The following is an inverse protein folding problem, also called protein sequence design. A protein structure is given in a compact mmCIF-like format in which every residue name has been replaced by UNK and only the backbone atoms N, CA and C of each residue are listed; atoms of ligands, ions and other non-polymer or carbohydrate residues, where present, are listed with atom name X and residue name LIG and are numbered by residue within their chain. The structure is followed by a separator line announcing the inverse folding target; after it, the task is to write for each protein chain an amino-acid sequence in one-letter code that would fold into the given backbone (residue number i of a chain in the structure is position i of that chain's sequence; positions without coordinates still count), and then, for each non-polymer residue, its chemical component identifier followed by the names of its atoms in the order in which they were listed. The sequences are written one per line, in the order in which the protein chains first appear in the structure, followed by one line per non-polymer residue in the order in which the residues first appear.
data_IF_539076405104
#
_entry.id   IF_539076405104
#
_cell.length_a   1.000
_cell.length_b   1.000
_cell.length_c   1.000
_cell.angle_alpha   90.00
_cell.angle_beta   90.00
_cell.angle_gamma   90.00
#
_symmetry.space_group_name_H-M   'P 1'
#
loop_
_entity.id
_entity.type
_entity.pdbx_description
1 polymer ?
#
# COMPACT_ATOMS: atom_id res chain seq x y z
N UNK A 1 13.04 -4.62 11.99
CA UNK A 1 14.31 -4.39 10.77
C UNK A 1 14.18 -5.49 9.92
N UNK A 2 14.70 -4.61 9.01
CA UNK A 2 14.59 -4.82 7.86
C UNK A 2 15.80 -6.03 7.29
N UNK A 3 15.23 -6.79 6.88
CA UNK A 3 16.46 -7.94 6.94
C UNK A 3 16.78 -8.04 5.59
N UNK A 4 18.22 -7.86 5.22
CA UNK A 4 19.02 -7.44 4.59
C UNK A 4 19.47 -8.88 3.80
N UNK A 5 18.63 -8.92 2.26
CA UNK A 5 19.43 -9.68 1.50
C UNK A 5 20.41 -9.52 1.01
N UNK A 6 21.26 -10.59 0.12
CA UNK A 6 22.26 -9.62 -0.51
C UNK A 6 21.85 -9.79 -2.09
N UNK A 7 22.26 -8.92 -2.53
CA UNK A 7 22.18 -8.47 -3.94
C UNK A 7 22.13 -9.45 -5.10
N UNK A 8 20.75 -8.88 -6.01
CA UNK A 8 20.12 -10.39 -6.69
C UNK A 8 19.79 -11.23 -6.33
N UNK A 9 19.41 -11.91 -5.25
CA UNK A 9 18.96 -12.69 -4.06
C UNK A 9 17.52 -13.31 -4.75
N UNK A 10 16.84 -12.19 -5.48
CA UNK A 10 15.45 -12.82 -5.44
C UNK A 10 15.44 -12.77 -7.31
N UNK A 11 16.54 -12.80 -8.06
CA UNK A 11 16.54 -12.82 -9.28
C UNK A 11 15.98 -13.85 -9.49
N UNK A 12 15.00 -13.80 -10.70
CA UNK A 12 14.06 -14.37 -11.62
C UNK A 12 12.43 -14.56 -10.70
N UNK A 13 12.29 -13.87 -9.93
CA UNK A 13 11.24 -14.10 -9.35
C UNK A 13 10.11 -13.37 -9.73
N UNK A 14 9.15 -13.23 -10.47
CA UNK A 14 8.37 -12.46 -10.69
C UNK A 14 7.01 -12.38 -9.68
N UNK A 15 6.68 -11.04 -9.09
CA UNK A 15 5.47 -11.08 -8.43
C UNK A 15 4.70 -10.25 -8.55
N UNK A 16 3.45 -10.39 -8.35
CA UNK A 16 2.19 -9.60 -8.29
C UNK A 16 1.84 -9.57 -6.74
N UNK A 17 1.22 -8.04 -6.83
CA UNK A 17 1.13 -7.14 -5.34
C UNK A 17 -0.87 -6.61 -6.56
N UNK A 18 -1.88 -7.68 -5.63
CA UNK A 18 -3.02 -7.36 -6.30
C UNK A 18 -3.98 -6.24 -5.26
N UNK A 19 -4.52 -4.92 -5.37
CA UNK A 19 -4.91 -4.45 -4.25
C UNK A 19 -6.51 -4.54 -5.22
N UNK A 20 -7.64 -4.47 -3.72
CA UNK A 20 -8.54 -4.70 -4.17
C UNK A 20 -9.58 -3.17 -4.16
N UNK A 21 -10.95 -3.32 -4.23
CA UNK A 21 -11.28 -2.20 -4.10
C UNK A 21 -11.69 -1.82 -2.85
N UNK A 22 -11.68 -0.62 -2.54
CA UNK A 22 -12.33 -0.39 -1.14
C UNK A 22 -13.39 0.73 -1.18
N UNK A 23 -14.01 1.34 -2.11
CA UNK A 23 -15.19 1.63 -2.26
C UNK A 23 -15.82 1.68 -3.60
N UNK A 24 -17.21 1.71 -3.03
CA UNK A 24 -17.87 1.43 -4.16
C UNK A 24 -18.51 2.88 -4.77
N UNK A 25 -18.74 3.77 -4.09
CA UNK A 25 -19.52 5.23 -4.24
C UNK A 25 -18.48 6.68 -4.81
N UNK A 26 -17.27 6.20 -4.38
CA UNK A 26 -16.51 7.13 -4.60
C UNK A 26 -15.21 6.81 -5.24
N UNK A 27 -14.98 7.90 -6.37
CA UNK A 27 -13.37 7.39 -7.15
C UNK A 27 -12.30 7.52 -6.09
N UNK A 28 -11.68 6.96 -5.77
CA UNK A 28 -10.51 6.79 -5.32
C UNK A 28 -9.72 7.51 -5.54
N UNK A 29 -9.12 8.24 -4.36
CA UNK A 29 -8.08 9.66 -4.56
C UNK A 29 -6.56 9.11 -3.98
N UNK A 30 -6.40 8.09 -3.38
CA UNK A 30 -4.86 7.62 -2.91
C UNK A 30 -4.41 6.33 -3.20
N UNK A 31 -3.43 6.41 -4.12
CA UNK A 31 -2.84 5.21 -4.77
C UNK A 31 -2.06 4.24 -3.84
N UNK A 32 -2.53 3.14 -4.32
CA UNK A 32 -1.87 1.84 -3.22
C UNK A 32 -0.30 1.64 -2.71
N UNK A 33 -0.32 2.47 -1.91
CA UNK A 33 1.34 2.96 -1.36
C UNK A 33 1.54 1.38 -0.39
N UNK A 34 0.90 0.95 0.20
CA UNK A 34 1.58 -0.11 0.95
C UNK A 34 2.04 -1.57 -0.44
N UNK A 35 1.33 -2.25 -1.74
CA UNK A 35 1.95 -2.46 -2.21
C UNK A 35 2.80 -1.96 -3.28
N UNK A 36 3.13 -0.49 -3.56
CA UNK A 36 3.65 0.40 -3.89
C UNK A 36 5.27 0.25 -3.13
N UNK A 37 5.54 0.38 -2.08
CA UNK A 37 6.56 -0.17 -1.01
C UNK A 37 6.83 -1.66 -1.12
N UNK A 38 6.22 -2.63 -0.67
CA UNK A 38 6.42 -3.71 -0.73
C UNK A 38 6.84 -4.12 -2.05
N UNK A 39 6.45 -3.89 -3.50
CA UNK A 39 7.01 -4.04 -4.94
C UNK A 39 8.26 -2.71 -4.97
N UNK A 40 8.41 -1.95 -4.36
CA UNK A 40 9.70 -1.28 -4.29
C UNK A 40 11.28 -2.31 -3.59
N UNK A 41 10.60 -3.09 -2.17
CA UNK A 41 11.12 -3.69 -1.23
C UNK A 41 11.83 -4.74 -2.27
N UNK A 42 10.92 -6.02 -2.63
CA UNK A 42 11.48 -7.06 -3.41
C UNK A 42 12.28 -6.62 -4.68
N UNK A 43 11.53 -5.41 -5.52
CA UNK A 43 12.80 -4.85 -6.78
C UNK A 43 14.32 -4.48 -6.43
N UNK A 44 14.45 -4.05 -5.19
CA UNK A 44 15.79 -3.64 -4.80
C UNK A 44 16.73 -5.27 -4.52
N UNK A 45 15.96 -6.12 -4.21
CA UNK A 45 17.20 -7.54 -4.08
C UNK A 45 16.94 -8.28 -5.91
N UNK A 46 16.31 -7.74 -6.98
CA UNK A 46 16.15 -8.33 -7.96
C UNK A 46 14.99 -9.00 -8.45
N UNK A 47 14.26 -8.96 -7.71
CA UNK A 47 12.40 -9.52 -8.12
C UNK A 47 12.17 -8.51 -9.50
N UNK A 48 11.03 -9.15 -10.07
CA UNK A 48 10.56 -8.47 -11.06
C UNK A 48 8.60 -7.98 -10.61
N UNK A 49 8.52 -6.67 -9.74
CA UNK A 49 7.22 -6.74 -9.22
C UNK A 49 6.23 -6.15 -10.75
N UNK A 50 5.25 -6.55 -9.92
CA UNK A 50 4.20 -6.05 -10.74
C UNK A 50 2.98 -5.52 -10.04
N UNK A 51 2.11 -4.33 -10.09
CA UNK A 51 0.74 -3.75 -9.32
C UNK A 51 -0.31 -4.05 -10.15
N UNK A 52 -1.25 -4.71 -9.68
CA UNK A 52 -2.61 -4.38 -10.39
C UNK A 52 -3.35 -3.64 -9.23
N UNK A 53 -4.06 -2.82 -10.12
CA UNK A 53 -4.89 -2.26 -8.86
C UNK A 53 -6.29 -2.31 -9.24
N UNK A 54 -7.22 -2.90 -8.68
CA UNK A 54 -9.04 -2.61 -9.08
C UNK A 54 -9.24 -1.71 -8.79
N UNK A 55 -9.01 -1.44 -7.84
CA UNK A 55 -9.49 -0.12 -6.71
C UNK A 55 -9.77 1.37 -7.87
N UNK A 56 -8.67 1.11 -8.93
CA UNK A 56 -8.59 2.38 -9.88
C UNK A 56 -9.43 2.51 -10.50
N UNK A 57 -10.00 1.91 -11.03
CA UNK A 57 -10.98 1.74 -11.96
C UNK A 57 -12.79 2.05 -12.10
N UNK A 58 -12.65 2.44 -10.84
CA UNK A 58 -14.25 2.97 -10.55
C UNK A 58 -14.67 4.08 -11.82
N UNK A 59 -15.54 3.57 -12.82
CA UNK A 59 -16.33 4.13 -13.42
C UNK A 59 -17.29 5.42 -12.75
N UNK A 60 -17.33 6.34 -13.30
CA UNK A 60 -17.95 7.23 -12.88
C UNK A 60 -19.05 7.53 -13.45
N UNK A 61 -20.05 8.35 -12.31
CA UNK A 61 -21.45 7.97 -13.02
C UNK A 61 -22.18 8.63 -14.21
N UNK A 62 -21.16 9.77 -14.81
CA UNK A 62 -21.43 10.30 -16.00
C UNK A 62 -20.47 9.21 -17.18
N UNK A 63 -19.56 8.69 -16.97
CA UNK A 63 -19.37 7.32 -17.75
C UNK A 63 -20.61 6.08 -17.53
N UNK A 64 -20.55 5.65 -16.24
CA UNK A 64 -21.81 4.82 -16.36
C UNK A 64 -22.76 5.11 -17.31
N UNK A 65 -23.62 6.43 -17.01
CA UNK A 65 -24.66 6.35 -18.16
C UNK A 65 -24.69 6.60 -19.17
N UNK A 66 -23.29 6.80 -20.21
CA UNK A 66 -22.79 7.03 -21.57
C UNK A 66 -22.84 5.81 -22.21
N UNK A 67 -22.28 4.24 -20.80
CA UNK A 67 -22.50 2.92 -21.70
C UNK A 67 -23.95 2.13 -21.13
N UNK A 68 -24.79 2.78 -20.65
CA UNK A 68 -26.04 2.66 -20.73
C UNK A 68 -26.37 1.58 -19.12
N UNK A 69 -25.44 2.38 -18.09
CA UNK A 69 -26.05 1.70 -16.16
C UNK A 69 -25.89 3.11 -16.16
N UNK A 70 -26.49 2.48 -14.81
CA UNK A 70 -27.31 3.39 -14.15
C UNK A 70 -26.90 4.53 -13.19
N UNK A 71 -25.44 3.59 -12.37
CA UNK A 71 -24.62 4.08 -11.47
C UNK A 71 -23.14 4.02 -11.90
N UNK A 72 -22.19 4.45 -11.81
CA UNK A 72 -20.80 4.00 -11.70
C UNK A 72 -20.58 3.34 -10.75
N UNK A 73 -19.83 1.85 -11.00
CA UNK A 73 -19.18 1.25 -10.39
C UNK A 73 -18.08 0.89 -10.33
N UNK A 74 -17.53 0.03 -9.80
CA UNK A 74 -16.01 -0.55 -9.74
C UNK A 74 -16.00 -1.71 -11.16
N UNK A 75 -15.21 -2.65 -11.30
CA UNK A 75 -14.79 -3.46 -12.48
C UNK A 75 -16.01 -4.90 -11.97
N UNK A 76 -16.36 -5.13 -12.78
CA UNK A 76 -17.01 -5.97 -12.74
C UNK A 76 -16.16 -7.27 -11.99
N UNK A 77 -16.23 -8.42 -11.45
CA UNK A 77 -15.31 -9.94 -11.77
C UNK A 77 -14.98 -10.45 -12.44
N UNK A 78 -15.80 -10.45 -13.79
CA UNK A 78 -15.20 -10.34 -14.87
C UNK A 78 -14.41 -9.74 -16.04
N UNK A 79 -14.59 -8.12 -15.74
CA UNK A 79 -13.34 -7.07 -16.12
C UNK A 79 -12.21 -7.69 -15.35
N UNK A 80 -12.32 -7.87 -13.91
CA UNK A 80 -11.28 -8.05 -13.13
C UNK A 80 -10.28 -9.42 -13.48
N UNK A 81 -10.59 -10.26 -14.06
CA UNK A 81 -10.32 -11.72 -14.93
C UNK A 81 -9.73 -11.57 -15.99
N UNK A 82 -10.37 -10.83 -16.70
CA UNK A 82 -9.87 -9.69 -18.32
C UNK A 82 -9.00 -9.67 -18.15
N UNK A 83 -8.56 -8.25 -17.30
CA UNK A 83 -7.15 -7.51 -16.65
C UNK A 83 -6.06 -8.43 -15.61
N UNK A 84 -6.83 -9.83 -15.29
CA UNK A 84 -5.64 -10.57 -14.59
C UNK A 84 -5.32 -11.09 -16.17
N UNK A 85 -6.05 -11.86 -16.92
CA UNK A 85 -5.88 -12.35 -18.02
C UNK A 85 -4.67 -11.86 -18.61
N UNK A 86 -4.81 -10.47 -19.56
CA UNK A 86 -4.11 -9.68 -19.62
C UNK A 86 -2.72 -9.04 -19.18
N UNK A 87 -2.50 -9.07 -18.24
CA UNK A 87 -1.56 -9.14 -17.32
C UNK A 87 -1.12 -10.34 -17.32
N UNK A 88 -1.31 -11.75 -17.18
CA UNK A 88 -0.81 -12.77 -17.74
C UNK A 88 -0.25 -12.90 -18.95
N UNK A 89 -0.70 -12.42 -19.91
CA UNK A 89 -0.25 -12.68 -21.50
C UNK A 89 0.87 -11.72 -21.24
N UNK A 90 1.03 -10.56 -20.88
CA UNK A 90 2.18 -9.23 -20.90
C UNK A 90 3.66 -9.87 -20.32
N UNK A 91 3.16 -10.49 -19.01
CA UNK A 91 4.41 -10.64 -17.92
C UNK A 91 5.26 -12.42 -17.78
N UNK A 92 3.75 -13.25 -18.27
CA UNK A 92 3.89 -14.22 -17.68
C UNK A 92 3.20 -14.89 -16.69
N UNK A 93 4.11 -16.19 -16.43
CA UNK A 93 2.91 -17.04 -14.97
C UNK A 93 4.29 -16.14 -14.19
N UNK A 94 3.27 -15.90 -12.74
CA UNK A 94 3.29 -15.39 -11.44
C UNK A 94 4.01 -16.07 -10.84
N UNK A 95 5.01 -16.15 -9.65
CA UNK A 95 5.46 -17.09 -9.15
C UNK A 95 5.12 -16.58 -7.41
N UNK A 96 4.50 -15.74 -7.30
CA UNK A 96 4.04 -14.98 -5.79
C UNK A 96 3.16 -14.20 -5.98
N UNK A 97 2.14 -14.31 -6.33
CA UNK A 97 0.65 -13.46 -5.88
C UNK A 97 0.39 -13.01 -4.63
N UNK A 98 0.64 -11.47 -4.08
CA UNK A 98 0.08 -11.12 -3.01
C UNK A 98 -0.81 -10.15 -2.87
N UNK A 99 -2.15 -10.46 -2.16
CA UNK A 99 -3.53 -10.27 -2.03
C UNK A 99 -3.40 -8.92 -0.82
N UNK A 100 -3.52 -7.92 -0.98
CA UNK A 100 -4.19 -6.78 -0.15
C UNK A 100 -5.67 -6.32 0.38
N UNK A 101 -5.74 -6.13 1.94
CA UNK A 101 -7.21 -5.56 1.88
C UNK A 101 -7.50 -5.89 3.15
N UNK A 102 -8.83 -4.74 3.40
CA UNK A 102 -9.31 -4.88 4.80
C UNK A 102 -10.19 -5.65 4.76
N UNK A 103 -11.23 -5.95 6.08
CA UNK A 103 -12.32 -6.39 6.12
C UNK A 103 -13.58 -6.07 5.20
N UNK A 104 -13.71 -5.02 4.94
CA UNK A 104 -14.82 -4.66 3.59
C UNK A 104 -14.32 -5.12 1.72
N UNK A 105 -12.84 -5.43 1.94
CA UNK A 105 -12.78 -6.44 0.53
C UNK A 105 -12.48 -7.75 0.71
N UNK A 106 -13.36 -8.52 1.53
CA UNK A 106 -13.08 -10.03 2.04
C UNK A 106 -13.78 -10.69 0.51
N UNK A 107 -14.78 -9.85 0.25
CA UNK A 107 -16.16 -10.95 -0.77
C UNK A 107 -14.58 -10.94 -1.93
N UNK A 108 -14.30 -9.69 -2.48
CA UNK A 108 -13.23 -9.41 -3.20
C UNK A 108 -11.64 -10.08 -3.20
N UNK A 109 -11.52 -10.35 -1.63
CA UNK A 109 -10.33 -11.27 -2.22
C UNK A 109 -10.48 -13.21 -2.27
N UNK A 110 -11.44 -13.18 -1.92
CA UNK A 110 -12.70 -14.67 -2.06
C UNK A 110 -12.47 -15.07 -3.90
N UNK A 111 -12.78 -14.05 -4.16
CA UNK A 111 -13.42 -14.57 -5.64
C UNK A 111 -11.73 -14.37 -6.77
N UNK A 112 -11.06 -12.95 -6.21
CA UNK A 112 -9.57 -12.78 -6.92
C UNK A 112 -8.85 -14.35 -6.15
N UNK A 113 -8.55 -14.35 -5.71
CA UNK A 113 -7.83 -15.86 -4.74
C UNK A 113 -8.39 -17.36 -5.59
N UNK A 114 -9.99 -17.17 -6.02
CA UNK A 114 -10.28 -18.27 -7.01
C UNK A 114 -10.25 -18.19 -8.37
N UNK A 115 -10.09 -16.83 -8.57
CA UNK A 115 -9.44 -16.47 -10.42
C UNK A 115 -7.94 -16.98 -10.44
N UNK A 116 -7.54 -16.28 -9.63
CA UNK A 116 -5.50 -16.62 -9.17
C UNK A 116 -5.34 -18.52 -9.94
N UNK A 117 -6.16 -18.80 -8.85
CA UNK A 117 -6.35 -20.61 -8.98
C UNK A 117 -6.41 -20.96 -10.38
N UNK A 118 -7.58 -20.39 -10.93
CA UNK A 118 -8.22 -20.87 -12.03
C UNK A 118 -7.03 -20.80 -13.21
N UNK A 119 -6.09 -19.46 -13.31
CA UNK A 119 -5.14 -19.31 -14.11
C UNK A 119 -3.40 -19.42 -14.04
N UNK A 120 -3.28 -19.39 -11.94
CA UNK A 120 -2.12 -19.46 -11.68
C UNK A 120 -1.93 -20.78 -10.83
N UNK A 121 -2.25 -22.02 -11.53
CA UNK A 121 -2.61 -22.92 -9.89
C UNK A 121 -1.30 -23.33 -8.98
N UNK A 122 -0.02 -22.86 -9.87
CA UNK A 122 0.97 -24.05 -9.09
C UNK A 122 1.77 -21.91 -8.16
N UNK A 123 1.11 -20.78 -8.43
CA UNK A 123 1.93 -20.24 -7.48
C UNK A 123 1.71 -19.92 -6.25
N UNK A 124 2.49 -19.50 -5.62
CA UNK A 124 2.06 -18.70 -3.80
C UNK A 124 1.34 -17.44 -4.13
N UNK A 125 0.53 -18.20 -3.16
CA UNK A 125 -0.63 -16.96 -2.96
C UNK A 125 -0.92 -16.94 -1.53
N UNK A 126 -0.56 -14.87 -1.56
CA UNK A 126 -0.72 -14.78 -0.03
C UNK A 126 -1.68 -13.62 0.08
N UNK A 127 -2.25 -13.82 1.60
CA UNK A 127 -2.69 -12.63 1.77
C UNK A 127 -1.77 -11.73 3.17
N UNK A 128 -2.30 -10.22 2.97
CA UNK A 128 -1.55 -9.36 3.93
C UNK A 128 -2.72 -8.25 3.99
N UNK A 129 -2.35 -7.20 5.25
CA UNK A 129 -2.54 -6.16 5.52
C UNK A 129 -3.86 -6.55 6.87
N UNK A 130 -4.39 -5.58 7.10
CA UNK A 130 -5.49 -5.85 8.33
C UNK A 130 -6.17 -6.86 8.54
N UNK A 131 -6.44 -7.77 7.63
CA UNK A 131 -7.58 -8.55 7.36
C UNK A 131 -6.97 -9.74 7.75
N UNK A 132 -5.81 -9.93 7.08
CA UNK A 132 -4.91 -10.93 7.28
C UNK A 132 -4.34 -11.31 8.70
N UNK A 133 -4.10 -9.83 10.02
CA UNK A 133 -3.41 -9.57 10.90
C UNK A 133 -4.56 -9.89 12.16
N UNK A 134 -5.90 -9.59 11.69
CA UNK A 134 -6.86 -9.53 12.50
C UNK A 134 -7.64 -11.45 12.81
N UNK A 135 -7.79 -11.80 11.23
CA UNK A 135 -8.53 -12.87 11.25
C UNK A 135 -7.97 -13.94 11.49
N UNK A 136 -6.51 -14.20 11.40
CA UNK A 136 -5.40 -14.86 11.59
C UNK A 136 -5.27 -16.25 10.40
N UNK A 137 -5.50 -17.38 11.14
CA UNK A 137 -5.61 -18.77 10.59
C UNK A 137 -7.00 -18.93 10.33
N UNK A 138 -7.95 -17.99 10.83
CA UNK A 138 -9.23 -18.50 10.38
C UNK A 138 -9.68 -17.77 8.98
N UNK A 139 -8.64 -17.22 8.48
CA UNK A 139 -9.02 -16.79 7.18
C UNK A 139 -8.84 -17.56 5.75
N UNK A 140 -8.16 -18.69 6.48
CA UNK A 140 -8.08 -19.92 5.28
C UNK A 140 -9.16 -20.76 5.34
N UNK A 141 -10.44 -20.55 6.41
CA UNK A 141 -12.04 -21.04 6.23
C UNK A 141 -12.47 -20.33 5.28
N UNK A 142 -12.57 -18.86 4.67
CA UNK A 142 -13.16 -18.14 4.10
C UNK A 142 -12.48 -18.23 2.39
N UNK A 143 -11.42 -18.60 2.81
CA UNK A 143 -10.52 -18.16 1.19
C UNK A 143 -9.59 -19.85 1.39
N UNK A 144 -10.04 -21.04 1.09
CA UNK A 144 -9.33 -21.86 0.84
C UNK A 144 -7.76 -21.86 0.00
N UNK A 145 -8.07 -20.91 -1.19
CA UNK A 145 -7.24 -20.68 -2.22
C UNK A 145 -5.83 -20.73 -1.72
N UNK A 146 -6.13 -19.71 -0.62
CA UNK A 146 -4.70 -18.95 0.11
C UNK A 146 -3.37 -20.22 0.34
N UNK A 147 -1.89 -20.10 -0.23
CA UNK A 147 -1.03 -20.73 0.98
C UNK A 147 -0.72 -20.47 2.32
N UNK A 148 -0.77 -18.73 1.70
CA UNK A 148 0.18 -18.19 3.10
C UNK A 148 -0.83 -16.98 3.62
N UNK A 149 -0.66 -16.68 4.67
CA UNK A 149 -1.18 -15.26 5.37
C UNK A 149 0.22 -14.46 6.13
N UNK A 150 0.03 -13.14 6.20
CA UNK A 150 1.11 -12.11 6.16
C UNK A 150 0.68 -11.41 7.20
N UNK A 151 1.06 -11.51 8.54
CA UNK A 151 0.38 -10.71 9.57
C UNK A 151 1.39 -9.57 10.03
N UNK A 152 0.53 -8.33 10.79
CA UNK A 152 1.26 -6.76 10.85
C UNK A 152 2.08 -6.43 9.71
N UNK A 153 3.19 -6.19 10.20
CA UNK A 153 3.84 -4.98 8.73
C UNK A 153 4.39 -6.00 7.82
N UNK A 154 4.27 -5.62 6.67
CA UNK A 154 4.88 -5.77 5.70
C UNK A 154 6.43 -6.04 5.03
N UNK A 155 6.81 -4.88 5.32
CA UNK A 155 8.15 -4.44 4.65
C UNK A 155 9.25 -6.08 5.18
N UNK A 156 9.20 -6.06 5.99
CA UNK A 156 10.20 -7.17 6.28
C UNK A 156 10.08 -8.64 5.98
N UNK A 157 8.55 -8.73 6.21
CA UNK A 157 8.10 -10.36 5.80
C UNK A 157 8.46 -10.43 4.40
N UNK A 158 7.65 -9.51 3.37
CA UNK A 158 7.87 -9.68 2.13
C UNK A 158 8.92 -9.93 1.30
N UNK A 159 9.84 -10.08 1.90
CA UNK A 159 11.08 -10.55 1.58
C UNK A 159 11.67 -12.23 2.20
N UNK A 160 11.01 -12.30 3.27
CA UNK A 160 10.55 -13.60 3.62
C UNK A 160 10.07 -14.73 2.96
N UNK A 161 8.48 -13.86 2.45
CA UNK A 161 7.55 -14.66 1.66
C UNK A 161 8.70 -15.15 -0.08
N UNK A 162 9.18 -13.86 -0.25
CA UNK A 162 9.48 -13.47 -1.37
C UNK A 162 10.64 -14.96 -1.85
N UNK A 163 11.87 -15.29 -0.82
CA UNK A 163 12.74 -15.93 -0.88
C UNK A 163 11.97 -17.66 -0.44
N UNK A 164 10.82 -17.43 -0.08
CA UNK A 164 10.22 -18.77 0.23
C UNK A 164 9.82 -19.37 -1.30
N UNK A 165 8.86 -18.39 -2.03
CA UNK A 165 7.98 -18.71 -2.97
C UNK A 165 9.58 -18.98 -4.41
N UNK A 166 10.73 -18.20 -4.39
CA UNK A 166 11.71 -18.23 -4.95
C UNK A 166 12.29 -19.76 -4.46
N UNK A 167 12.18 -20.30 -3.52
CA UNK A 167 12.51 -21.92 -2.97
C UNK A 167 11.34 -23.07 -3.37
N UNK A 168 10.22 -22.26 -3.66
CA UNK A 168 8.96 -23.15 -4.43
C UNK A 168 9.31 -23.56 -5.78
N UNK A 169 9.32 -21.93 -6.30
CA UNK A 169 9.95 -22.21 -7.97
C UNK A 169 10.79 -22.81 -8.35
N UNK A 170 12.12 -23.00 -7.44
CA UNK A 170 13.20 -23.95 -7.83
C UNK A 170 13.02 -25.16 -7.48
N UNK A 171 12.39 -25.62 -6.34
CA UNK A 171 12.38 -27.00 -6.02
C UNK A 171 11.14 -27.86 -6.52
N UNK A 172 9.98 -26.88 -6.27
CA UNK A 172 8.60 -26.94 -6.19
C UNK A 172 8.46 -27.26 -4.33
N UNK A 173 6.88 -26.92 -4.48
CA UNK A 173 6.56 -27.43 -2.78
C UNK A 173 6.97 -28.95 -2.08
N UNK A 174 6.35 -30.08 -2.36
CA UNK A 174 7.31 -30.95 -1.73
C UNK A 174 8.67 -31.15 -1.42
N UNK A 175 9.46 -30.34 -2.09
CA UNK A 175 10.76 -30.45 -1.49
C UNK A 175 11.29 -29.23 -0.85
N UNK A 176 10.45 -28.18 -1.12
CA UNK A 176 10.94 -26.68 -0.64
C UNK A 176 10.59 -26.78 1.40
N UNK A 177 8.80 -27.40 1.28
CA UNK A 177 9.00 -27.89 2.70
C UNK A 177 9.75 -28.94 3.53
N UNK A 178 10.48 -30.15 2.95
CA UNK A 178 10.69 -30.54 3.15
C UNK A 178 12.36 -30.36 3.71
N UNK A 179 12.93 -29.84 2.84
CA UNK A 179 14.02 -29.21 2.64
C UNK A 179 14.52 -28.58 3.74
N UNK A 180 13.21 -28.04 4.73
CA UNK A 180 12.72 -26.68 5.43
C UNK A 180 14.06 -25.83 5.27
N UNK A 181 13.63 -25.52 4.05
CA UNK A 181 14.29 -24.52 3.20
C UNK A 181 13.55 -23.11 3.41
N UNK A 182 12.35 -23.43 4.06
CA UNK A 182 10.99 -21.93 3.94
C UNK A 182 11.35 -21.71 5.59
N UNK A 183 11.24 -20.45 5.60
CA UNK A 183 10.96 -19.33 7.24
C UNK A 183 9.83 -19.07 7.71
N UNK A 184 8.87 -19.50 6.88
CA UNK A 184 7.10 -19.81 7.72
C UNK A 184 7.15 -20.53 8.17
N UNK A 185 6.46 -20.11 9.37
CA UNK A 185 5.68 -21.08 10.34
C UNK A 185 4.61 -22.62 9.62
N UNK A 186 5.08 -23.48 8.99
CA UNK A 186 4.39 -24.49 8.68
C UNK A 186 3.02 -25.09 9.33
N UNK A 187 1.80 -25.23 9.07
CA UNK A 187 0.49 -25.47 9.37
C UNK A 187 0.20 -26.86 9.28
N UNK A 188 0.52 -27.19 7.84
CA UNK A 188 0.48 -28.63 6.93
C UNK A 188 -0.05 -28.59 5.80
N UNK A 189 -0.42 -29.70 5.52
CA UNK A 189 -1.07 -29.62 3.88
C UNK A 189 -2.72 -30.11 4.21
N UNK A 190 -3.56 -28.99 3.87
CA UNK A 190 -5.12 -28.93 3.53
C UNK A 190 -5.65 -28.94 2.38
N UNK A 191 -6.65 -30.11 1.86
CA UNK A 191 -7.29 -29.82 0.51
C UNK A 191 -6.24 -29.26 -0.60
N UNK A 192 -5.26 -30.38 -0.49
CA UNK A 192 -4.16 -30.45 -1.44
C UNK A 192 -3.02 -29.32 -1.58
N UNK A 193 -3.19 -27.88 -0.50
CA UNK A 193 -2.62 -26.55 -0.44
C UNK A 193 -1.32 -26.62 1.08
N UNK A 194 -0.45 -26.19 0.61
CA UNK A 194 0.89 -26.27 2.04
C UNK A 194 0.13 -24.86 2.21
N UNK A 195 0.03 -24.99 3.82
CA UNK A 195 -0.12 -23.64 4.91
C UNK A 195 0.92 -23.23 5.54
N UNK A 196 1.23 -21.63 5.56
CA UNK A 196 1.90 -21.16 6.01
C UNK A 196 1.36 -20.13 7.12
N UNK A 197 2.22 -19.83 7.83
CA UNK A 197 1.74 -17.90 8.81
C UNK A 197 3.11 -17.59 8.56
N UNK A 198 3.19 -15.80 7.90
CA UNK A 198 4.14 -15.01 8.23
C UNK A 198 3.89 -14.25 9.09
N UNK A 199 5.14 -14.16 10.30
CA UNK A 199 5.17 -12.45 10.83
C UNK A 199 5.89 -11.70 10.97
N UNK A 200 5.16 -10.37 10.85
CA UNK A 200 5.85 -9.08 10.33
C UNK A 200 6.25 -8.33 11.62
N UNK A 201 7.49 -7.73 11.43
CA UNK A 201 8.05 -6.60 12.33
C UNK A 201 8.01 -5.18 12.24
N UNK A 202 7.58 -4.30 12.84
CA UNK A 202 7.51 -3.09 12.26
C UNK A 202 9.58 -2.65 12.18
N UNK A 203 10.00 -2.24 11.08
CA UNK A 203 11.70 -1.66 10.87
C UNK A 203 11.55 -0.74 11.94
N UNK A 204 12.21 -0.63 12.61
CA UNK A 204 12.85 0.41 13.76
C UNK A 204 13.23 1.73 13.22
N UNK A 205 14.08 1.69 11.57
CA UNK A 205 14.51 2.66 10.88
C UNK A 205 13.54 2.50 9.54
N UNK A 206 12.72 3.90 9.87
CA UNK A 206 11.66 3.77 8.75
C UNK A 206 12.04 4.20 7.52
N UNK A 207 13.78 5.14 7.46
CA UNK A 207 14.15 5.67 6.21
C UNK A 207 15.37 4.02 5.44
N UNK A 208 15.16 3.31 6.04
CA UNK A 208 15.64 1.90 5.29
C UNK A 208 14.39 1.60 4.29
N UNK A 209 12.90 2.24 4.76
CA UNK A 209 12.32 1.67 3.50
C UNK A 209 11.93 2.09 2.55
N UNK A 210 12.21 1.84 0.82
CA UNK A 210 12.25 2.48 -0.09
C UNK A 210 11.18 2.71 -0.44
N UNK A 211 11.16 4.40 -1.46
CA UNK A 211 10.21 5.27 -1.80
C UNK A 211 9.17 4.22 -2.80
N UNK A 212 7.85 4.44 -2.71
CA UNK A 212 6.74 3.61 -3.51
C UNK A 212 7.58 3.40 -4.92
N UNK A 213 6.85 2.07 -5.11
CA UNK A 213 7.44 2.13 -6.98
C UNK A 213 6.03 2.18 -7.85
N UNK A 214 5.80 3.72 -7.87
CA UNK A 214 4.69 4.35 -8.14
C UNK A 214 4.81 3.98 -10.15
N UNK A 215 5.96 4.12 -10.40
CA UNK A 215 6.39 3.65 -11.86
C UNK A 215 5.62 2.68 -12.42
N UNK A 216 4.83 1.45 -11.34
CA UNK A 216 4.48 0.26 -11.80
C UNK A 216 2.90 0.40 -12.26
N UNK A 217 2.57 1.60 -11.67
CA UNK A 217 0.87 1.99 -12.31
C UNK A 217 0.94 3.49 -13.38
N UNK A 218 2.34 3.60 -13.95
CA UNK A 218 2.35 4.47 -15.11
C UNK A 218 1.69 3.38 -16.17
N UNK A 219 1.41 2.24 -15.77
CA UNK A 219 1.48 1.65 -17.24
C UNK A 219 0.48 0.18 -16.73
N UNK A 220 -0.68 0.12 -17.05
CA UNK A 220 -1.58 -0.90 -16.34
C UNK A 220 -1.72 -2.23 -18.00
N UNK A 221 -2.15 -3.44 -17.70
CA UNK A 221 -2.26 -4.42 -18.37
C UNK A 221 -2.54 -4.06 -19.96
N UNK A 222 -3.35 -2.84 -19.51
CA UNK A 222 -3.57 -2.63 -21.25
C UNK A 222 -2.95 -1.07 -21.39
N UNK A 223 -2.31 -0.82 -21.10
CA UNK A 223 -1.35 -0.01 -21.45
C UNK A 223 -1.72 1.70 -20.78
N UNK A 224 -2.34 1.57 -19.69
CA UNK A 224 -3.22 3.14 -19.45
C UNK A 224 -2.45 3.34 -18.32
N UNK A 225 -1.68 4.76 -17.77
CA UNK A 225 -1.36 5.67 -17.14
C UNK A 225 -2.87 5.56 -15.66
N UNK A 226 -2.54 4.71 -15.19
CA UNK A 226 -3.54 4.78 -14.05
C UNK A 226 -2.99 5.70 -12.48
N UNK A 227 -1.97 6.02 -12.84
CA UNK A 227 -1.13 6.59 -11.28
C UNK A 227 -1.65 8.47 -11.87
N UNK A 228 -1.23 8.50 -13.16
CA UNK A 228 -2.14 10.02 -13.75
C UNK A 228 -3.72 10.34 -13.32
N UNK A 229 -4.31 9.04 -13.40
CA UNK A 229 -5.26 9.40 -12.44
C UNK A 229 -5.97 9.31 -11.38
N UNK A 230 -4.82 9.11 -10.61
CA UNK A 230 -5.20 9.25 -8.75
C UNK A 230 -4.47 10.51 -8.86
N UNK A 231 -3.24 10.92 -9.56
CA UNK A 231 -2.63 12.15 -9.50
C UNK A 231 -3.27 13.68 -9.76
N UNK A 232 -4.50 13.65 -10.66
CA UNK A 232 -5.80 14.31 -10.90
C UNK A 232 -6.95 14.47 -9.99
N UNK A 233 -7.04 13.56 -8.87
CA UNK A 233 -8.16 13.59 -8.26
C UNK A 233 -7.45 14.33 -6.76
N UNK A 234 -7.72 15.43 -6.83
CA UNK A 234 -7.36 16.08 -5.43
C UNK A 234 -7.45 15.53 -4.30
N UNK A 235 -6.59 14.88 -3.58
CA UNK A 235 -6.45 14.23 -1.77
C UNK A 235 -7.78 15.34 -1.23
N UNK A 236 -8.21 14.43 -0.32
CA UNK A 236 -9.42 15.29 0.56
C UNK A 236 -10.21 15.82 -0.38
N UNK A 237 -9.77 16.75 -1.40
CA UNK A 237 -11.07 17.35 -2.28
C UNK A 237 -11.50 18.30 -1.69
N UNK A 238 -12.84 19.04 -1.90
CA UNK A 238 -13.60 19.90 -2.00
C UNK A 238 -13.90 20.19 -0.92
N UNK A 239 -14.01 19.42 0.00
CA UNK A 239 -13.99 19.17 1.80
C UNK A 239 -13.11 20.12 2.39
N UNK A 240 -11.47 19.39 2.23
CA UNK A 240 -10.50 20.10 2.37
C UNK A 240 -10.88 21.76 2.15
N UNK A 241 -10.90 22.10 0.67
CA UNK A 241 -10.76 23.60 0.31
C UNK A 241 -12.02 24.10 0.94
N UNK A 242 -13.27 23.75 0.75
CA UNK A 242 -14.28 24.42 1.84
C UNK A 242 -14.16 24.97 3.32
N UNK A 243 -13.36 23.68 4.01
CA UNK A 243 -13.37 23.95 5.48
C UNK A 243 -11.86 24.60 5.65
N UNK A 244 -11.20 25.02 4.94
CA UNK A 244 -10.16 26.14 5.11
C UNK A 244 -10.64 27.33 5.14
N UNK A 245 -9.67 27.96 6.21
CA UNK A 245 -9.89 29.33 6.06
C UNK A 245 -9.67 30.78 5.34
N UNK A 246 -8.53 29.59 4.51
CA UNK A 246 -8.09 30.36 3.07
C UNK A 246 -8.03 29.50 2.14
N UNK A 247 -8.94 29.45 1.48
CA UNK A 247 -8.98 28.61 0.26
C UNK A 247 -7.66 28.40 -0.75
N UNK A 248 -7.47 27.34 -0.73
CA UNK A 248 -6.12 26.54 -1.88
C UNK A 248 -6.63 25.66 -2.77
N UNK A 249 -6.45 25.59 -3.83
CA UNK A 249 -6.57 24.53 -4.86
C UNK A 249 -5.17 23.80 -5.05
N UNK A 250 -5.70 22.29 -4.98
CA UNK A 250 -4.99 21.68 -5.36
C UNK A 250 -5.57 20.77 -6.61
N UNK A 251 -4.85 20.94 -7.91
CA UNK A 251 -5.02 20.08 -9.24
C UNK A 251 -4.04 18.77 -9.10
N UNK A 252 -2.78 18.96 -9.09
CA UNK A 252 -2.10 17.37 -8.67
C UNK A 252 -1.69 17.15 -7.85
N UNK A 253 -2.00 15.76 -7.02
CA UNK A 253 -1.65 15.52 -5.47
C UNK A 253 -1.27 14.02 -5.48
N UNK A 254 -0.33 13.71 -3.98
CA UNK A 254 0.05 12.35 -3.78
C UNK A 254 -0.22 12.64 -2.42
N UNK A 255 -0.03 11.16 -1.94
CA UNK A 255 0.08 11.02 -0.53
C UNK A 255 1.21 10.28 -0.37
N UNK A 256 2.07 10.71 1.31
CA UNK A 256 3.19 9.86 1.51
C UNK A 256 2.72 9.57 3.03
N UNK A 257 3.13 8.22 3.18
CA UNK A 257 2.96 8.18 5.09
C UNK A 257 4.65 8.76 5.80
N UNK A 258 4.21 9.51 6.11
CA UNK A 258 5.67 9.91 7.15
C UNK A 258 5.63 9.75 8.17
N UNK A 259 4.98 8.69 8.92
CA UNK A 259 4.88 8.41 10.35
C UNK A 259 4.14 6.68 10.02
N UNK A 260 4.31 6.44 11.38
CA UNK A 260 3.33 4.67 11.54
C UNK A 260 2.72 4.51 12.68
N UNK A 261 2.07 4.40 13.06
CA UNK A 261 1.22 4.04 13.75
C UNK A 261 0.92 5.56 14.50
N UNK A 262 0.24 5.50 16.39
CA UNK A 262 0.06 6.36 17.46
C UNK A 262 0.46 5.72 18.40
N UNK A 263 1.02 6.72 19.53
CA UNK A 263 0.97 6.28 20.79
C UNK A 263 0.05 6.16 21.71
N UNK A 264 -1.01 7.06 20.92
CA UNK A 264 -2.31 7.26 22.07
C UNK A 264 -3.04 5.86 22.18
N UNK A 265 -4.03 5.62 22.83
CA UNK A 265 -5.06 4.66 23.85
C UNK A 265 -6.64 5.51 23.39
N UNK A 266 -6.96 5.98 22.45
CA UNK A 266 -8.21 6.47 21.98
C UNK A 266 -8.76 5.46 22.10
N UNK A 267 -10.32 5.06 23.13
CA UNK A 267 -10.95 4.02 22.83
C UNK A 267 -11.78 3.59 21.82
N UNK A 268 -11.98 4.64 21.00
CA UNK A 268 -12.63 4.20 19.56
C UNK A 268 -11.62 4.04 18.56
N UNK A 269 -10.68 4.17 18.59
CA UNK A 269 -9.97 3.82 17.47
C UNK A 269 -9.17 2.82 17.47
N UNK A 270 -8.97 2.63 16.01
CA UNK A 270 -8.49 1.42 15.58
C UNK A 270 -7.00 1.39 15.93
N UNK A 271 -5.99 0.71 16.64
CA UNK A 271 -4.77 0.89 16.17
C UNK A 271 -3.36 -0.06 15.62
N UNK A 272 -4.31 -0.60 14.40
CA UNK A 272 -3.52 -1.51 13.41
C UNK A 272 -3.76 -2.82 14.25
N UNK A 273 -3.23 -3.83 13.79
CA UNK A 273 -3.27 -5.04 14.45
C UNK A 273 -2.84 -5.07 15.58
N UNK A 274 -3.13 -5.67 16.64
CA UNK A 274 -2.77 -6.42 17.94
C UNK A 274 -2.98 -4.78 18.46
N UNK A 275 -3.43 -4.14 18.52
CA UNK A 275 -3.48 -2.79 19.60
C UNK A 275 -2.02 -2.05 19.72
N UNK A 276 -1.34 -2.23 18.49
CA UNK A 276 0.26 -1.56 18.59
C UNK A 276 0.31 -0.46 19.10
N UNK A 277 0.89 -0.14 20.16
CA UNK A 277 1.07 1.34 20.77
C UNK A 277 2.21 1.93 20.05
N UNK A 278 2.95 1.63 19.15
CA UNK A 278 4.38 2.04 18.48
C UNK A 278 4.40 2.86 17.84
N UNK A 279 5.20 3.79 17.55
CA UNK A 279 5.46 4.98 16.98
C UNK A 279 6.78 5.20 16.16
N UNK A 280 6.40 5.04 15.10
CA UNK A 280 7.86 5.39 14.28
C UNK A 280 7.80 6.66 13.43
N UNK A 281 8.66 7.37 12.70
CA UNK A 281 8.94 8.46 12.08
C UNK A 281 9.86 7.88 11.13
N UNK A 282 10.03 8.62 9.95
CA UNK A 282 10.89 9.13 8.40
C UNK A 282 11.68 10.22 9.34
N UNK A 283 12.63 10.18 8.82
CA UNK A 283 13.23 11.64 8.92
C UNK A 283 12.88 12.63 8.09
N UNK A 284 13.12 13.93 8.11
CA UNK A 284 12.29 14.66 7.70
C UNK A 284 12.99 15.04 5.90
N UNK A 285 14.46 14.90 6.34
CA UNK A 285 15.07 14.82 4.81
C UNK A 285 14.80 13.75 4.21
N UNK A 286 14.53 12.55 5.05
CA UNK A 286 14.29 11.24 3.76
C UNK A 286 12.47 11.74 3.18
N UNK A 287 12.05 12.63 3.91
CA UNK A 287 10.38 13.10 3.38
C UNK A 287 10.87 14.20 2.45
N UNK A 288 11.46 15.06 2.70
CA UNK A 288 11.89 16.14 1.70
C UNK A 288 12.44 15.59 0.87
N UNK A 289 13.50 14.92 0.23
CA UNK A 289 13.94 14.27 -0.89
C UNK A 289 12.79 13.45 -2.06
N UNK A 290 11.81 12.95 -0.98
CA UNK A 290 10.72 11.77 -1.76
C UNK A 290 10.11 13.02 -2.09
N UNK A 291 9.29 14.28 -1.92
CA UNK A 291 8.65 15.50 -2.17
C UNK A 291 9.14 16.05 -2.98
N UNK A 292 10.70 16.16 -3.62
CA UNK A 292 10.98 17.07 -4.56
C UNK A 292 11.34 15.71 -5.44
N UNK A 293 11.49 14.31 -5.80
CA UNK A 293 11.08 13.15 -6.67
C UNK A 293 10.11 14.05 -7.56
N UNK A 294 8.90 13.86 -6.49
CA UNK A 294 8.07 14.02 -7.08
C UNK A 294 7.25 14.59 -7.34
N UNK A 295 7.57 15.80 -7.01
CA UNK A 295 7.06 17.66 -7.36
C UNK A 295 7.88 17.46 -8.67
N UNK A 296 9.25 16.94 -9.13
CA UNK A 296 10.12 16.79 -10.59
C UNK A 296 9.85 15.57 -11.28
N UNK A 297 9.16 14.51 -10.55
CA UNK A 297 8.78 13.57 -11.48
C UNK A 297 6.82 13.80 -12.46
N UNK A 298 6.47 14.33 -11.49
CA UNK A 298 4.65 14.37 -11.22
C UNK A 298 4.58 15.54 -11.42
N UNK A 299 4.85 16.89 -11.24
CA UNK A 299 4.49 18.40 -11.47
C UNK A 299 3.42 18.29 -10.23
N UNK A 300 3.78 18.01 -9.09
CA UNK A 300 2.86 17.83 -8.18
C UNK A 300 2.75 19.05 -7.22
N UNK A 301 1.64 20.17 -7.16
CA UNK A 301 1.44 21.12 -6.53
C UNK A 301 0.98 20.97 -4.87
N UNK A 302 0.50 19.47 -4.64
CA UNK A 302 0.15 19.25 -2.94
C UNK A 302 0.78 17.95 -2.68
N UNK A 303 1.09 17.53 -1.70
CA UNK A 303 1.36 16.67 -0.97
C UNK A 303 0.30 16.30 0.39
N UNK A 304 -0.56 15.39 0.11
CA UNK A 304 -1.21 14.50 1.49
C UNK A 304 -0.10 13.41 2.47
N UNK A 305 -0.66 14.08 3.69
CA UNK A 305 0.50 12.46 5.07
C UNK A 305 -0.61 12.46 5.40
N UNK A 306 -1.52 11.17 4.70
CA UNK A 306 -2.48 10.14 5.58
C UNK A 306 -2.08 9.66 7.11
N UNK A 307 -0.95 10.23 7.67
CA UNK A 307 -0.27 9.91 9.09
C UNK A 307 -1.51 9.30 9.92
N UNK A 308 -1.51 8.55 11.02
CA UNK A 308 -2.27 8.38 12.17
C UNK A 308 -2.74 9.22 12.83
N UNK A 309 -1.13 9.91 12.90
CA UNK A 309 -0.90 11.24 13.90
C UNK A 309 0.27 11.89 13.49
N UNK A 310 0.47 13.29 12.47
CA UNK A 310 1.46 13.44 12.26
C UNK A 310 2.28 14.42 13.27
N UNK A 311 1.57 15.16 14.09
CA UNK A 311 2.11 16.17 15.06
C UNK A 311 2.69 15.84 16.48
N UNK A 312 2.72 14.45 16.74
CA UNK A 312 2.94 13.95 17.85
C UNK A 312 4.51 14.38 18.20
N UNK A 313 5.64 14.42 17.67
CA UNK A 313 6.86 15.08 18.04
C UNK A 313 6.85 16.74 17.62
N UNK A 314 6.82 17.45 18.75
CA UNK A 314 7.47 18.83 18.76
C UNK A 314 8.03 19.24 18.61
N UNK A 315 9.73 18.10 18.67
CA UNK A 315 10.73 18.81 18.17
C UNK A 315 10.91 18.59 16.89
N UNK A 316 10.41 17.23 15.79
CA UNK A 316 10.08 16.92 14.68
C UNK A 316 9.35 18.36 14.16
N UNK A 317 8.64 18.37 14.66
CA UNK A 317 7.73 19.80 13.97
C UNK A 317 8.30 21.03 13.97
N UNK A 318 9.14 21.47 14.89
CA UNK A 318 9.67 23.13 14.85
C UNK A 318 10.59 22.49 13.78
N UNK A 319 11.69 21.15 13.47
CA UNK A 319 11.83 21.67 12.38
C UNK A 319 11.60 21.57 10.68
N UNK A 320 10.35 21.16 10.42
CA UNK A 320 9.89 20.71 9.48
C UNK A 320 10.04 21.69 8.73
N UNK A 321 9.52 23.48 8.92
CA UNK A 321 10.05 24.64 7.81
C UNK A 321 11.49 24.72 7.42
N UNK A 322 12.47 24.56 8.17
CA UNK A 322 14.13 24.64 7.91
C UNK A 322 14.53 23.60 7.19
N UNK A 323 14.02 22.13 7.18
CA UNK A 323 14.40 20.80 6.23
C UNK A 323 13.56 21.23 5.10
N UNK A 324 12.15 21.27 5.94
CA UNK A 324 11.55 21.92 4.14
C UNK A 324 12.32 23.09 2.95
N UNK A 325 12.53 24.14 3.22
CA UNK A 325 13.86 24.95 3.05
C UNK A 325 14.87 24.25 2.72
N UNK A 326 15.71 23.94 3.13
CA UNK A 326 16.84 23.60 2.91
C UNK A 326 16.52 22.77 1.42
N UNK A 327 15.84 21.48 1.49
CA UNK A 327 15.69 20.90 0.52
C UNK A 327 14.38 21.57 -0.94
N UNK A 328 14.03 22.54 -0.68
CA UNK A 328 13.34 23.80 -1.55
C UNK A 328 11.93 23.15 -1.97
N UNK A 329 11.63 22.30 -0.96
CA UNK A 329 10.19 22.25 -1.27
C UNK A 329 9.04 22.72 -0.37
N UNK A 330 9.29 23.81 0.65
CA UNK A 330 8.82 24.52 1.09
C UNK A 330 7.39 25.62 0.39
N UNK A 331 8.01 25.22 -0.83
CA UNK A 331 6.67 26.34 -1.85
C UNK A 331 5.65 25.00 -1.88
N UNK A 332 5.99 23.73 -2.05
CA UNK A 332 4.66 22.48 -2.47
C UNK A 332 3.74 22.64 -0.84
N UNK A 333 2.64 22.70 -1.37
CA UNK A 333 1.45 22.84 -0.06
C UNK A 333 1.36 21.19 0.54
N UNK A 334 1.32 21.36 1.39
CA UNK A 334 0.57 19.90 1.87
C UNK A 334 -0.59 20.33 2.89
N UNK A 335 -0.85 19.25 3.03
CA UNK A 335 -1.74 19.13 4.47
C UNK A 335 -1.69 17.53 5.23
N UNK A 336 -2.59 17.14 6.57
CA UNK A 336 -2.41 16.33 7.19
C UNK A 336 -3.05 16.44 8.58
N UNK A 337 -3.31 14.71 9.38
CA UNK A 337 -4.39 14.54 9.97
C UNK A 337 -3.78 14.93 11.40
N UNK A 338 -4.11 15.16 12.68
CA UNK A 338 -3.63 15.05 13.86
C UNK A 338 -4.80 15.31 14.90
N UNK A 339 -4.63 14.91 16.27
CA UNK A 339 -5.08 15.62 17.31
C UNK A 339 -5.55 16.68 18.07
N UNK A 340 -6.85 17.38 18.14
CA UNK A 340 -6.82 18.41 19.48
C UNK A 340 -6.32 18.74 19.53
N UNK A 341 -5.62 18.00 20.79
CA UNK A 341 -4.67 18.66 21.94
C UNK A 341 -3.41 18.82 21.65
N UNK A 342 -2.99 18.49 20.18
CA UNK A 342 -2.04 18.77 19.72
C UNK A 342 -2.20 20.55 18.59
N UNK A 343 -3.06 20.75 18.69
CA UNK A 343 -4.02 22.32 18.12
C UNK A 343 -2.78 23.24 19.04
N UNK A 344 -1.83 23.37 18.76
CA UNK A 344 -0.86 24.47 19.65
C UNK A 344 0.14 25.15 18.80
N UNK A 345 1.14 25.40 19.15
CA UNK A 345 2.59 26.29 18.45
C UNK A 345 3.36 25.10 17.71
N UNK A 346 2.95 23.59 17.13
CA UNK A 346 2.81 22.81 16.19
C UNK A 346 2.75 23.45 15.10
N UNK A 347 1.08 23.99 15.13
CA UNK A 347 0.21 24.05 13.63
C UNK A 347 0.75 25.74 12.35
N UNK A 348 1.75 26.63 13.84
CA UNK A 348 2.24 27.75 13.03
C UNK A 348 3.76 27.28 12.64
N UNK A 349 4.39 25.99 12.87
CA UNK A 349 5.68 25.60 12.71
C UNK A 349 5.54 24.55 11.01
N UNK A 350 3.83 23.78 11.46
CA UNK A 350 3.45 23.48 9.88
C UNK A 350 3.65 24.45 8.83
N UNK A 351 2.58 25.50 9.14
CA UNK A 351 2.10 26.71 8.38
C UNK A 351 3.44 27.17 7.77
N UNK A 352 4.36 27.42 8.39
CA UNK A 352 5.50 28.03 7.89
C UNK A 352 6.69 26.67 7.03
N UNK A 353 5.91 25.99 7.00
CA UNK A 353 6.80 24.66 6.37
C UNK A 353 5.73 24.04 4.90
N UNK A 354 4.86 24.89 4.96
CA UNK A 354 3.83 24.84 3.29
C UNK A 354 2.59 24.01 4.16
N UNK A 355 2.66 23.67 5.15
CA UNK A 355 1.07 23.15 5.61
C UNK A 355 -0.08 24.43 5.90
N UNK A 356 -1.30 23.93 4.70
CA UNK A 356 -2.24 24.48 4.06
C UNK A 356 -3.78 23.94 4.62
N UNK A 357 -3.37 22.77 5.53
CA UNK A 357 -5.02 22.05 5.90
C UNK A 357 -4.30 20.78 7.12
N UNK A 358 -4.86 21.00 8.22
CA UNK A 358 -5.22 20.42 9.16
C UNK A 358 -6.44 19.75 9.73
N UNK A 359 -6.61 18.31 9.53
CA UNK A 359 -7.88 17.38 9.93
C UNK A 359 -7.37 17.33 11.75
N UNK A 360 -8.25 17.66 12.01
CA UNK A 360 -8.06 17.54 13.77
C UNK A 360 -9.08 16.44 14.53
N UNK A 361 -8.97 15.50 15.07
CA UNK A 361 -9.52 14.10 15.17
C UNK A 361 -10.03 14.84 16.41
N UNK A 362 -11.06 14.77 16.87
CA UNK A 362 -11.85 15.34 18.48
C UNK A 362 -12.35 14.26 19.09
#
# INVERSE_FOLDING_TARGET
FIKELKHNELQGLNVTFINMPLRESARPNVPPEGPAILAATVRKYGATPHIIDFNGYRIRDATAHQRGLTNGRHLSLKEAEDMFVQHLNNHGDQDLIALSGKITTLRWQEEVAKMVRKHQPSCVLVTGGGLATEIKTGLFNWIPELNAIARSEGDDVVLIIAKDALAVKQSGWKNAVNSKKLSAYYLGEYGGRHRFVYEGNRPQNLDLIPYPAWDLLESDPYGHDLLEDYINVPVWGLAANNSSATPFTMRRSLTTVSSRGCPYSCAFCYRGAQGEKNYGVRSLEHIAKQILGYVNKYNLDFIGFPDDNFAVSKKRIKRISEVFKQYGVDQIRWGTHTRMDEADERAFHMAEGGCVYIGFGA
#
